data_IF_214131344125
#
_entry.id   IF_214131344125
#
_cell.length_a   1.000
_cell.length_b   1.000
_cell.length_c   1.000
_cell.angle_alpha   90.00
_cell.angle_beta   90.00
_cell.angle_gamma   90.00
#
_symmetry.space_group_name_H-M   'P 1'
#
loop_
_entity.id
_entity.type
_entity.pdbx_description
1 polymer ?
#
# COMPACT_ATOMS: atom_id res chain seq x y z
N UNK A 1 9.36 -6.36 14.18
CA UNK A 1 9.33 -7.64 13.75
C UNK A 1 8.23 -7.96 14.17
N UNK A 2 7.50 -8.25 12.96
CA UNK A 2 5.68 -8.67 13.11
C UNK A 2 5.93 -9.95 13.92
N UNK A 3 5.89 -10.48 15.08
CA UNK A 3 5.86 -11.93 15.31
C UNK A 3 3.94 -12.32 15.02
N UNK A 4 3.98 -13.53 14.61
CA UNK A 4 2.59 -13.55 14.15
C UNK A 4 2.27 -13.20 13.05
N UNK A 5 2.77 -12.57 11.95
CA UNK A 5 2.30 -12.57 10.39
C UNK A 5 2.83 -13.70 9.54
N UNK A 6 1.82 -14.51 9.29
CA UNK A 6 1.88 -15.75 8.33
C UNK A 6 1.89 -15.08 6.93
N UNK A 7 1.81 -14.04 6.97
CA UNK A 7 2.15 -13.30 4.97
C UNK A 7 2.96 -12.38 5.40
N UNK A 8 4.16 -12.01 6.30
CA UNK A 8 4.90 -11.49 6.12
C UNK A 8 6.20 -11.50 4.77
N UNK A 9 6.19 -12.36 4.72
CA UNK A 9 7.55 -12.60 3.32
C UNK A 9 6.23 -12.58 1.67
N UNK A 10 4.92 -12.45 1.77
CA UNK A 10 4.30 -11.89 0.30
C UNK A 10 3.94 -10.45 0.63
N UNK A 11 4.35 -9.46 1.64
CA UNK A 11 4.04 -8.39 2.17
C UNK A 11 4.89 -7.44 1.72
N UNK A 12 6.21 -8.35 1.24
CA UNK A 12 7.63 -7.10 1.21
C UNK A 12 7.37 -6.46 -0.33
N UNK A 13 7.36 -5.08 0.04
CA UNK A 13 7.83 -4.26 -1.27
C UNK A 13 9.33 -3.97 -1.96
N UNK A 14 9.53 -3.98 -3.06
CA UNK A 14 10.45 -3.48 -2.95
C UNK A 14 11.24 -2.61 -3.66
N UNK A 15 11.44 -1.39 -3.01
CA UNK A 15 11.96 -0.07 -3.25
C UNK A 15 13.00 -0.21 -4.23
N UNK A 16 12.86 0.45 -5.19
CA UNK A 16 14.26 0.57 -6.53
C UNK A 16 14.17 1.95 -6.84
N UNK A 17 15.30 2.39 -6.95
CA UNK A 17 16.03 3.96 -7.46
C UNK A 17 16.18 3.38 -9.16
N UNK A 18 15.75 4.36 -10.04
CA UNK A 18 16.40 4.41 -11.68
C UNK A 18 16.67 5.59 -12.51
N UNK A 19 17.34 5.62 -12.84
CA UNK A 19 18.04 7.15 -13.80
C UNK A 19 16.98 7.68 -14.61
N UNK A 20 15.67 6.29 -14.77
CA UNK A 20 14.60 7.02 -15.86
C UNK A 20 13.78 8.19 -14.88
N UNK A 21 13.91 9.35 -15.68
CA UNK A 21 12.58 10.11 -15.44
C UNK A 21 11.13 9.68 -15.54
N UNK A 22 10.55 9.18 -16.41
CA UNK A 22 9.28 9.16 -16.55
C UNK A 22 8.89 7.34 -16.74
N UNK A 23 9.07 7.11 -15.35
CA UNK A 23 8.91 5.25 -15.73
C UNK A 23 7.59 4.83 -15.98
N UNK A 24 6.69 5.35 -16.08
CA UNK A 24 5.45 5.12 -16.36
C UNK A 24 5.63 4.77 -17.64
N UNK A 25 5.75 5.80 -18.73
CA UNK A 25 6.09 5.71 -19.97
C UNK A 25 7.11 5.04 -20.57
N UNK A 26 7.90 4.81 -19.49
CA UNK A 26 9.17 4.00 -19.97
C UNK A 26 8.69 1.84 -20.02
N UNK A 27 7.38 1.87 -18.94
CA UNK A 27 7.10 0.95 -19.01
C UNK A 27 6.24 0.60 -19.80
N UNK A 28 5.09 1.47 -20.25
CA UNK A 28 4.66 1.43 -21.19
C UNK A 28 5.16 1.01 -22.52
N UNK A 29 5.88 1.60 -22.98
CA UNK A 29 6.82 1.87 -24.00
C UNK A 29 7.10 0.09 -24.32
N UNK A 30 7.85 -0.36 -23.45
CA UNK A 30 8.05 -1.99 -23.20
C UNK A 30 7.12 -2.81 -23.27
N UNK A 31 5.78 -2.27 -22.52
CA UNK A 31 4.58 -3.51 -22.85
C UNK A 31 4.07 -3.51 -24.16
N UNK A 32 3.95 -1.87 -24.58
CA UNK A 32 3.74 -2.05 -26.30
C UNK A 32 5.01 -2.90 -27.36
N UNK A 33 6.12 -3.11 -27.37
CA UNK A 33 7.43 -3.46 -28.07
C UNK A 33 7.04 -5.15 -27.49
N UNK A 34 7.18 -5.86 -26.38
CA UNK A 34 6.56 -7.10 -26.04
C UNK A 34 5.83 -7.78 -25.92
N UNK A 35 4.56 -6.91 -26.03
CA UNK A 35 3.00 -7.36 -26.33
C UNK A 35 2.79 -7.83 -25.02
N UNK A 36 3.27 -7.62 -24.18
CA UNK A 36 2.92 -7.86 -22.39
C UNK A 36 2.87 -6.68 -21.36
N UNK A 37 1.68 -6.83 -20.75
CA UNK A 37 0.96 -6.02 -19.72
C UNK A 37 2.07 -6.66 -18.48
N UNK A 38 2.31 -5.42 -17.78
CA UNK A 38 3.27 -5.49 -16.34
C UNK A 38 2.38 -4.39 -15.50
N UNK A 39 1.60 -3.73 -15.30
CA UNK A 39 1.13 -2.98 -15.04
C UNK A 39 -0.60 -3.18 -15.22
N UNK A 40 -1.01 -3.09 -13.88
CA UNK A 40 -2.48 -3.21 -14.03
C UNK A 40 -2.90 -2.38 -12.38
N UNK A 41 -4.13 -1.64 -12.88
CA UNK A 41 -4.72 -0.76 -11.82
C UNK A 41 -6.32 -1.91 -11.25
N UNK A 42 -6.48 -1.23 -9.87
CA UNK A 42 -6.79 -2.39 -9.45
C UNK A 42 -8.09 -1.26 -8.91
N UNK A 43 -9.32 -1.65 -8.78
CA UNK A 43 -9.98 -0.36 -7.92
C UNK A 43 -10.72 -1.18 -6.63
N UNK A 44 -10.89 -0.45 -5.71
CA UNK A 44 -11.35 -1.62 -4.16
C UNK A 44 -12.54 -0.53 -4.12
N UNK A 45 -13.75 -1.69 -3.52
CA UNK A 45 -15.34 -1.11 -2.89
C UNK A 45 -14.70 -0.30 -1.45
N UNK A 46 -15.93 0.63 -1.49
CA UNK A 46 -15.35 1.62 -0.26
C UNK A 46 -15.91 0.52 1.01
N UNK A 47 -17.00 -0.45 0.32
CA UNK A 47 -17.28 -1.42 1.45
C UNK A 47 -16.40 -2.32 2.04
N UNK A 48 -15.25 -2.79 1.58
CA UNK A 48 -14.53 -3.51 1.96
C UNK A 48 -13.00 -2.80 2.81
N UNK A 49 -13.43 -1.17 2.87
CA UNK A 49 -12.09 -0.50 3.93
C UNK A 49 -12.24 -0.88 4.97
N UNK A 50 -12.92 -1.42 5.72
CA UNK A 50 -12.85 -2.07 7.12
C UNK A 50 -11.93 -2.94 7.41
N UNK A 51 -12.35 -4.03 6.48
CA UNK A 51 -11.36 -5.30 6.50
C UNK A 51 -10.11 -4.76 6.03
N UNK A 52 -10.14 -3.74 5.03
CA UNK A 52 -8.34 -3.84 4.44
C UNK A 52 -7.87 -2.94 5.76
N UNK A 53 -8.45 -2.31 6.59
CA UNK A 53 -7.75 -1.69 7.57
C UNK A 53 -7.39 -1.97 8.64
N UNK A 54 -8.02 -3.27 9.23
CA UNK A 54 -8.09 -4.42 9.92
C UNK A 54 -6.62 -5.14 10.09
N UNK A 55 -6.41 -5.33 8.35
CA UNK A 55 -5.41 -6.04 7.55
C UNK A 55 -3.86 -5.72 7.67
N UNK A 56 -3.65 -4.01 6.83
CA UNK A 56 -3.18 -3.08 7.31
C UNK A 56 -2.07 -3.45 8.58
N UNK A 57 -3.57 -2.99 9.59
CA UNK A 57 -2.77 -2.90 11.17
C UNK A 57 -2.05 -3.80 11.72
N UNK A 58 -2.97 -5.34 11.36
CA UNK A 58 -1.35 -6.53 11.15
C UNK A 58 -0.55 -6.66 11.14
N UNK A 59 -0.12 -5.67 9.62
CA UNK A 59 1.62 -5.39 9.20
C UNK A 59 1.83 -3.92 10.28
N UNK A 60 1.30 -3.66 10.92
CA UNK A 60 1.72 -2.65 11.82
C UNK A 60 1.72 -1.18 10.86
N UNK A 61 0.81 -0.81 10.03
CA UNK A 61 0.44 -0.21 8.79
C UNK A 61 -0.30 0.46 9.32
N UNK A 62 -0.40 1.97 9.76
CA UNK A 62 -1.50 2.98 10.33
C UNK A 62 -1.46 3.84 10.01
N UNK A 63 -2.41 4.68 10.72
CA UNK A 63 -2.53 6.12 10.05
C UNK A 63 -1.12 6.96 10.71
N UNK A 64 -0.90 6.65 11.85
CA UNK A 64 0.27 7.24 12.73
C UNK A 64 2.15 6.83 12.40
N UNK A 65 1.59 5.54 11.59
CA UNK A 65 2.82 5.14 11.19
C UNK A 65 3.38 5.38 10.17
N UNK A 66 2.46 5.87 9.08
CA UNK A 66 2.48 6.04 7.45
C UNK A 66 2.74 8.10 7.66
N UNK A 67 2.00 8.36 8.56
CA UNK A 67 2.22 9.97 8.45
C UNK A 67 2.25 10.71 10.03
N UNK A 68 3.65 10.68 10.27
CA UNK A 68 4.21 10.97 11.92
C UNK A 68 3.32 12.76 11.85
N UNK A 69 3.18 12.20 13.18
CA UNK A 69 2.70 14.06 13.43
C UNK A 69 1.37 13.73 14.23
N UNK A 70 0.60 14.99 14.81
CA UNK A 70 -0.53 15.48 15.53
C UNK A 70 -1.79 14.59 14.20
N UNK A 71 -1.80 14.79 13.15
CA UNK A 71 -3.27 14.72 12.34
C UNK A 71 -2.94 12.88 12.14
N UNK A 72 -1.81 12.77 11.72
CA UNK A 72 -1.90 10.56 12.08
C UNK A 72 -1.97 10.36 13.07
N UNK A 73 -1.73 10.95 14.14
CA UNK A 73 -2.37 9.97 15.53
C UNK A 73 -3.52 10.59 16.06
N UNK A 74 -4.23 11.63 15.32
CA UNK A 74 -5.90 11.69 15.52
C UNK A 74 -6.26 10.96 14.98
N UNK A 75 -5.71 10.52 13.48
CA UNK A 75 -6.58 9.76 12.50
C UNK A 75 -5.95 8.62 13.18
N UNK A 76 -5.13 7.74 13.03
CA UNK A 76 -5.35 6.51 14.20
C UNK A 76 -6.18 6.31 15.29
N UNK A 77 -6.36 7.11 16.55
CA UNK A 77 -7.04 7.31 17.65
C UNK A 77 -8.79 7.13 16.93
N UNK A 78 -9.07 8.44 15.76
CA UNK A 78 -10.78 7.98 15.06
C UNK A 78 -10.69 6.86 14.65
N UNK A 79 -9.70 5.84 13.69
CA UNK A 79 -9.99 4.90 12.96
C UNK A 79 -10.14 3.33 14.55
N UNK A 80 -9.47 3.92 15.50
CA UNK A 80 -9.39 3.01 16.44
C UNK A 80 -10.51 2.71 17.08
N UNK A 81 -11.01 4.79 17.43
CA UNK A 81 -12.13 4.21 18.78
C UNK A 81 -13.73 4.51 17.94
N UNK A 82 -13.72 5.14 17.27
CA UNK A 82 -14.73 5.74 16.58
C UNK A 82 -15.53 4.62 14.87
N UNK A 83 -14.44 4.08 14.72
CA UNK A 83 -15.37 2.81 13.85
C UNK A 83 -15.75 3.12 12.53
N UNK A 84 -15.21 3.78 11.38
CA UNK A 84 -15.45 4.33 10.18
C UNK A 84 -14.90 3.22 9.64
#
# INVERSE_FOLDING_TARGET
MAFNNSRLVPQQAISSVTNVDDIEGYIFTRELQQGKKYLQVIDLPVSIRKGVMQELSLMGITAGSLFPGLDGACEQLRERYFDL
#
